data_IF_399553709263
#
_entry.id   IF_399553709263
#
_cell.length_a   1.000
_cell.length_b   1.000
_cell.length_c   1.000
_cell.angle_alpha   90.00
_cell.angle_beta   90.00
_cell.angle_gamma   90.00
#
_symmetry.space_group_name_H-M   'P 1'
#
loop_
_entity.id
_entity.type
_entity.pdbx_description
1 polymer ?
#
# COMPACT_ATOMS: atom_id res chain seq x y z
N UNK A 1 -6.68 -18.79 0.00
CA UNK A 1 -5.34 -19.53 -0.48
C UNK A 1 -4.36 -19.07 -0.09
N UNK A 2 -3.52 -19.05 0.88
CA UNK A 2 -2.44 -18.18 0.72
C UNK A 2 -1.21 -18.40 -0.56
N UNK A 3 -0.70 -17.07 -0.79
CA UNK A 3 -0.22 -17.18 -2.51
C UNK A 3 0.94 -16.31 -2.08
N UNK A 4 2.25 -16.46 -3.08
CA UNK A 4 3.26 -15.63 -3.37
C UNK A 4 2.66 -13.97 -3.47
N UNK A 5 2.80 -13.05 -2.66
CA UNK A 5 3.00 -11.90 -2.63
C UNK A 5 3.89 -11.16 -3.31
N UNK A 6 4.75 -10.48 -4.52
CA UNK A 6 5.65 -9.51 -4.75
C UNK A 6 5.55 -8.34 -4.89
N UNK A 7 4.34 -7.55 -4.80
CA UNK A 7 4.10 -6.28 -4.88
C UNK A 7 2.89 -5.58 -4.29
N UNK A 8 2.57 -4.63 -4.92
CA UNK A 8 1.39 -3.59 -4.24
C UNK A 8 1.35 -2.56 -5.30
N UNK A 9 0.27 -2.28 -6.30
CA UNK A 9 0.20 -1.34 -6.59
C UNK A 9 -0.69 -0.18 -6.17
N UNK A 10 -0.51 1.43 -6.26
CA UNK A 10 -1.49 2.40 -5.42
C UNK A 10 -2.10 3.78 -6.13
N UNK A 11 -3.50 3.52 -6.42
CA UNK A 11 -3.42 4.95 -7.02
C UNK A 11 -4.99 5.84 -6.33
N UNK A 12 -4.63 7.21 -6.19
CA UNK A 12 -5.73 8.23 -5.57
C UNK A 12 -7.08 7.90 -6.10
N UNK A 13 -7.61 8.86 -5.61
CA UNK A 13 -9.25 9.38 -6.08
C UNK A 13 -8.97 10.97 -6.94
N UNK A 14 -9.32 10.94 -8.01
CA UNK A 14 -9.37 12.67 -8.30
C UNK A 14 -10.72 13.01 -7.56
N UNK A 15 -10.87 14.02 -7.97
CA UNK A 15 -11.97 14.73 -7.34
C UNK A 15 -11.98 16.32 -8.03
N UNK A 16 -13.08 16.66 -8.17
CA UNK A 16 -13.79 17.88 -8.68
C UNK A 16 -14.03 19.21 -8.05
N UNK A 17 -13.93 18.94 -6.34
CA UNK A 17 -14.18 19.75 -5.57
C UNK A 17 -12.93 20.12 -4.76
N UNK A 18 -12.10 19.29 -4.87
CA UNK A 18 -10.35 20.01 -3.98
C UNK A 18 -9.69 19.33 -5.03
N UNK A 19 -8.92 20.79 -5.10
CA UNK A 19 -7.67 20.55 -5.97
C UNK A 19 -6.72 19.45 -5.54
N UNK A 20 -6.00 19.13 -7.03
CA UNK A 20 -5.03 17.74 -6.52
C UNK A 20 -5.95 16.68 -6.49
N UNK A 21 -7.10 16.37 -5.49
CA UNK A 21 -7.87 15.27 -5.36
C UNK A 21 -7.61 14.16 -4.63
N UNK A 22 -7.48 13.08 -4.31
CA UNK A 22 -6.86 12.34 -2.50
C UNK A 22 -6.06 11.45 -2.94
N UNK A 23 -5.05 10.74 -2.03
CA UNK A 23 -4.47 10.22 -2.46
C UNK A 23 -3.77 9.90 -1.08
N UNK A 24 -2.92 8.28 -0.66
CA UNK A 24 -2.03 8.07 0.02
C UNK A 24 -0.39 8.28 -0.53
N UNK A 25 -0.11 9.43 0.24
CA UNK A 25 1.28 9.39 -0.10
C UNK A 25 2.46 8.96 0.51
N UNK A 26 2.34 8.12 1.90
CA UNK A 26 3.15 7.03 2.16
C UNK A 26 2.32 6.07 3.38
N UNK A 27 2.78 4.69 2.72
CA UNK A 27 1.94 3.69 3.58
C UNK A 27 2.83 2.82 4.08
N UNK A 28 2.77 2.23 5.34
CA UNK A 28 3.08 0.84 5.28
C UNK A 28 1.90 -0.70 5.44
N UNK A 29 3.17 -1.63 5.10
CA UNK A 29 1.95 -3.08 4.99
C UNK A 29 2.46 -4.04 5.38
N UNK A 30 1.41 -4.70 6.31
CA UNK A 30 1.41 -5.74 7.18
C UNK A 30 0.46 -7.27 6.26
N UNK A 31 0.93 -8.33 6.72
CA UNK A 31 0.51 -9.52 5.93
C UNK A 31 0.03 -10.31 7.04
N UNK A 32 -0.40 -11.45 6.59
CA UNK A 32 -1.43 -12.73 7.75
C UNK A 32 -1.66 -13.67 6.80
N UNK A 33 -1.63 -14.85 7.37
CA UNK A 33 -1.63 -15.93 6.65
C UNK A 33 -3.52 -16.38 7.79
N UNK A 34 -3.84 -15.81 8.63
CA UNK A 34 -4.54 -16.32 9.43
C UNK A 34 -5.98 -14.99 9.33
N UNK A 35 -5.38 -14.32 9.82
CA UNK A 35 -5.77 -13.04 10.08
C UNK A 35 -5.99 -12.22 11.53
N UNK A 36 -5.33 -13.15 12.34
CA UNK A 36 -5.41 -13.24 13.63
C UNK A 36 -3.74 -12.36 14.36
N UNK A 37 -2.79 -13.05 13.83
CA UNK A 37 -1.70 -12.98 13.34
C UNK A 37 -0.85 -11.97 12.12
N UNK A 38 -0.06 -11.20 12.38
CA UNK A 38 -0.09 -9.61 11.47
C UNK A 38 1.49 -9.49 11.73
N UNK A 39 1.98 -9.78 10.69
CA UNK A 39 3.58 -9.27 10.61
C UNK A 39 3.85 -7.92 9.69
N UNK A 40 4.68 -7.07 10.08
CA UNK A 40 4.78 -6.15 9.15
C UNK A 40 5.77 -6.56 7.94
N UNK A 41 5.58 -6.25 7.07
CA UNK A 41 6.59 -6.00 6.05
C UNK A 41 7.62 -5.50 6.47
N UNK A 42 9.23 -5.78 6.18
CA UNK A 42 10.69 -5.28 6.65
C UNK A 42 11.39 -5.21 5.51
N UNK A 43 12.13 -4.41 5.26
CA UNK A 43 13.74 -4.02 4.50
C UNK A 43 14.63 -3.87 5.79
N UNK A 44 15.97 -4.40 5.71
CA UNK A 44 16.66 -4.79 6.41
C UNK A 44 16.78 -4.87 7.97
N UNK A 45 15.40 -5.55 8.43
CA UNK A 45 14.72 -5.74 9.60
C UNK A 45 14.14 -4.21 10.24
N UNK A 46 13.57 -3.37 9.32
CA UNK A 46 13.07 -2.05 9.29
C UNK A 46 11.54 -2.33 9.06
N UNK A 47 10.59 -1.78 9.17
CA UNK A 47 9.25 -1.81 8.92
C UNK A 47 9.16 -0.82 7.41
N UNK A 48 8.84 -1.16 6.55
CA UNK A 48 9.12 -0.31 5.20
C UNK A 48 8.22 0.52 5.00
N UNK A 49 8.50 1.93 5.10
CA UNK A 49 7.47 2.84 4.32
C UNK A 49 7.92 3.19 3.34
N UNK A 50 6.24 2.68 2.23
CA UNK A 50 6.46 2.65 0.78
C UNK A 50 5.83 4.24 0.69
N UNK A 51 6.62 4.45 -0.63
CA UNK A 51 6.40 5.77 -1.43
C UNK A 51 5.29 5.24 -2.10
N UNK A 52 3.83 6.11 -1.58
CA UNK A 52 2.80 5.82 -2.55
C UNK A 52 2.68 7.22 -3.57
N UNK A 53 1.22 7.23 -3.30
CA UNK A 53 1.19 8.32 -4.78
C UNK A 53 1.47 9.97 -4.98
N UNK A 54 2.02 10.14 -5.90
CA UNK A 54 1.91 11.91 -5.79
C UNK A 54 1.14 12.48 -6.47
N UNK A 55 0.17 12.05 -7.16
CA UNK A 55 -1.38 12.73 -7.86
C UNK A 55 -2.33 11.59 -7.87
N UNK A 56 -3.63 12.00 -7.79
CA UNK A 56 -4.82 11.27 -7.85
C UNK A 56 -4.77 10.10 -9.21
N UNK A 57 -4.16 10.27 -10.06
CA UNK A 57 -4.18 9.40 -11.50
C UNK A 57 -3.24 8.06 -11.93
N UNK A 58 -1.90 8.77 -11.11
CA UNK A 58 -1.15 7.81 -11.70
C UNK A 58 -1.07 6.67 -10.56
N UNK A 59 -0.68 5.55 -11.44
CA UNK A 59 -0.52 4.29 -10.31
C UNK A 59 1.13 4.24 -10.06
N UNK A 60 0.96 3.93 -8.63
CA UNK A 60 2.21 3.84 -8.18
C UNK A 60 2.85 2.09 -7.88
N UNK A 61 3.90 1.67 -8.29
CA UNK A 61 4.08 0.54 -8.45
C UNK A 61 5.23 0.36 -7.52
N UNK A 62 5.30 -0.38 -5.91
CA UNK A 62 6.37 -1.10 -5.25
C UNK A 62 6.26 -2.64 -5.57
N UNK A 63 7.56 -2.85 -5.98
CA UNK A 63 7.49 -4.43 -5.63
C UNK A 63 8.52 -4.57 -4.29
N UNK A 64 8.10 -5.57 -3.97
CA UNK A 64 9.11 -5.80 -2.74
C UNK A 64 10.14 -6.65 -3.15
N UNK A 65 11.16 -6.30 -2.33
CA UNK A 65 12.65 -6.74 -1.93
C UNK A 65 12.73 -8.58 -1.83
N UNK A 66 11.61 -8.97 -0.86
CA UNK A 66 11.37 -9.91 -0.57
C UNK A 66 9.74 -10.46 -0.69
N UNK A 67 9.65 -11.19 -1.48
CA UNK A 67 7.97 -11.66 -1.68
C UNK A 67 7.47 -12.20 -0.64
N UNK A 68 6.62 -12.51 -0.17
CA UNK A 68 5.92 -12.77 1.13
C UNK A 68 4.71 -13.72 0.52
N UNK A 69 4.57 -14.90 1.73
CA UNK A 69 3.28 -15.83 1.31
C UNK A 69 2.41 -15.38 2.09
N UNK A 70 1.32 -15.02 1.82
CA UNK A 70 0.02 -14.41 2.42
C UNK A 70 -1.18 -14.80 2.32
N UNK A 71 -2.10 -14.98 2.71
CA UNK A 71 -3.69 -14.48 2.61
C UNK A 71 -4.37 -13.15 2.94
N UNK A 72 -4.00 -12.42 3.39
CA UNK A 72 -4.08 -11.22 3.94
C UNK A 72 -3.28 -10.08 3.82
N UNK A 73 -3.89 -9.04 3.41
CA UNK A 73 -2.82 -7.94 3.23
C UNK A 73 -3.30 -6.54 3.83
N UNK A 74 -2.47 -6.13 4.26
CA UNK A 74 -3.45 -4.22 4.83
C UNK A 74 -2.14 -3.66 4.88
N UNK A 75 -2.76 -2.49 3.92
CA UNK A 75 -2.03 -1.09 4.12
C UNK A 75 -2.60 -0.64 5.40
N UNK A 76 -1.73 0.09 5.85
CA UNK A 76 -1.68 1.56 6.66
C UNK A 76 -0.88 2.77 6.15
N UNK A 77 -2.44 3.62 5.52
CA UNK A 77 -1.78 4.97 5.43
C UNK A 77 -1.10 5.42 6.50
N UNK A 78 -0.02 6.55 6.05
CA UNK A 78 0.63 6.99 6.87
C UNK A 78 0.54 8.99 6.80
N UNK A 79 0.49 8.76 6.07
CA UNK A 79 0.47 10.84 5.30
C UNK A 79 -0.25 10.77 3.52
N UNK A 80 -1.19 11.88 3.46
CA UNK A 80 -1.86 11.43 2.49
C UNK A 80 -1.87 13.01 2.00
N UNK A 81 -2.43 13.42 0.67
CA UNK A 81 -2.75 14.64 0.37
C UNK A 81 -4.14 14.54 0.39
N UNK A 82 -5.27 15.89 1.04
CA UNK A 82 -6.38 16.08 1.36
C UNK A 82 -6.76 14.99 2.22
N UNK A 83 -6.84 14.15 1.32
CA UNK A 83 -8.28 12.39 2.51
C UNK A 83 -7.50 11.55 2.18
N UNK A 84 -8.04 10.46 2.84
CA UNK A 84 -7.17 9.16 2.92
C UNK A 84 -8.43 8.20 1.57
N UNK A 85 -7.82 8.23 0.86
CA UNK A 85 -8.02 7.56 -0.55
C UNK A 85 -7.05 6.79 -1.55
N UNK A 86 -7.25 5.33 -1.02
CA UNK A 86 -6.71 4.25 -2.04
C UNK A 86 -7.33 3.42 -3.44
N UNK A 87 -6.90 3.07 -4.44
CA UNK A 87 -7.31 1.81 -4.87
C UNK A 87 -5.86 0.94 -4.80
N UNK A 88 -5.82 -0.13 -4.79
CA UNK A 88 -4.63 -1.03 -4.99
C UNK A 88 -4.96 -1.94 -5.64
N UNK A 89 -4.14 -2.63 -5.77
CA UNK A 89 -4.19 -4.04 -6.66
C UNK A 89 -2.48 -4.69 -6.00
N UNK A 90 -2.94 -6.02 -5.99
CA UNK A 90 -1.22 -7.38 -5.11
C UNK A 90 -1.14 -7.85 -6.63
N UNK A 91 0.44 -7.91 -6.53
CA UNK A 91 0.86 -8.77 -7.29
C UNK A 91 1.96 -10.24 -6.74
#
# INVERSE_FOLDING_TARGET
EVTKVCGVATQGRPSFREEGGWFVKTFTLSYSKDKETWKSYKEYGIAKAFQGNTDPEGVMKNLFKVAVNARYIRIRPQTWHNHIALRMEIY
#
